data_IF_367474741218
#
_entry.id   IF_367474741218
#
_cell.length_a   1.000
_cell.length_b   1.000
_cell.length_c   1.000
_cell.angle_alpha   90.00
_cell.angle_beta   90.00
_cell.angle_gamma   90.00
#
_symmetry.space_group_name_H-M   'P 1'
#
loop_
_entity.id
_entity.type
_entity.pdbx_description
1 polymer ?
#
# COMPACT_ATOMS: atom_id res chain seq x y z
N UNK A 1 -62.77 -53.76 -64.40
CA UNK A 1 -61.37 -54.87 -64.18
C UNK A 1 -61.55 -54.64 -62.71
N UNK A 2 -60.94 -55.81 -62.29
CA UNK A 2 -60.34 -56.28 -60.66
C UNK A 2 -58.82 -55.59 -60.81
N UNK A 3 -58.02 -55.23 -59.57
CA UNK A 3 -57.38 -55.51 -59.05
C UNK A 3 -56.51 -54.88 -58.23
N UNK A 4 -56.46 -54.90 -56.89
CA UNK A 4 -55.66 -54.70 -55.60
C UNK A 4 -54.22 -54.41 -55.81
N UNK A 5 -53.57 -53.52 -54.73
CA UNK A 5 -52.27 -53.91 -53.71
C UNK A 5 -51.88 -52.54 -53.37
N UNK A 6 -52.07 -52.09 -52.43
CA UNK A 6 -51.03 -53.20 -50.99
C UNK A 6 -49.46 -52.47 -51.79
N UNK A 7 -48.95 -51.48 -50.73
CA UNK A 7 -47.30 -51.33 -50.28
C UNK A 7 -46.67 -51.76 -50.69
N UNK A 8 -45.27 -51.31 -50.57
CA UNK A 8 -43.89 -51.66 -50.95
C UNK A 8 -43.46 -50.20 -50.87
N UNK A 9 -42.44 -50.29 -49.93
CA UNK A 9 -40.96 -49.81 -49.59
C UNK A 9 -40.75 -48.60 -50.43
N UNK A 10 -40.36 -47.34 -49.50
CA UNK A 10 -39.38 -46.39 -49.57
C UNK A 10 -39.65 -45.97 -48.04
N UNK A 11 -38.81 -46.84 -47.43
CA UNK A 11 -38.35 -46.56 -45.94
C UNK A 11 -37.01 -46.27 -45.91
N UNK A 12 -36.55 -44.95 -45.55
CA UNK A 12 -35.15 -44.84 -45.09
C UNK A 12 -34.68 -43.53 -45.85
N UNK A 13 -35.32 -42.44 -45.63
CA UNK A 13 -34.48 -41.33 -46.22
C UNK A 13 -35.16 -39.75 -45.31
N UNK A 14 -36.27 -39.98 -44.97
CA UNK A 14 -36.86 -38.43 -44.39
C UNK A 14 -37.00 -38.91 -42.70
N UNK A 15 -36.34 -39.40 -41.95
CA UNK A 15 -36.75 -39.56 -40.55
C UNK A 15 -35.23 -39.51 -39.82
N UNK A 16 -34.51 -38.85 -40.68
CA UNK A 16 -33.17 -38.09 -39.86
C UNK A 16 -32.98 -36.55 -40.22
N UNK A 17 -33.90 -35.92 -40.05
CA UNK A 17 -33.77 -34.39 -39.89
C UNK A 17 -34.74 -33.45 -38.69
N UNK A 18 -35.15 -34.58 -37.93
CA UNK A 18 -35.39 -34.05 -36.53
C UNK A 18 -34.64 -34.56 -35.39
N UNK A 19 -34.03 -33.84 -34.47
CA UNK A 19 -32.49 -34.49 -33.64
C UNK A 19 -30.93 -34.37 -34.31
N UNK A 20 -30.50 -32.83 -34.86
CA UNK A 20 -29.75 -32.59 -34.96
C UNK A 20 -29.40 -30.99 -34.51
N UNK A 21 -28.95 -30.11 -33.32
CA UNK A 21 -28.36 -29.14 -33.57
C UNK A 21 -29.16 -27.82 -33.54
N UNK A 22 -29.82 -27.77 -32.00
CA UNK A 22 -29.62 -26.36 -31.45
C UNK A 22 -28.44 -26.77 -30.15
N UNK A 23 -27.22 -26.44 -30.61
CA UNK A 23 -26.29 -26.42 -29.56
C UNK A 23 -26.06 -25.18 -29.68
N UNK A 24 -27.48 -24.40 -28.53
CA UNK A 24 -27.42 -23.24 -28.01
C UNK A 24 -25.72 -22.99 -27.28
N UNK A 25 -25.07 -21.97 -28.98
CA UNK A 25 -23.56 -21.83 -28.11
C UNK A 25 -23.41 -20.92 -26.51
N UNK A 26 -23.14 -21.55 -25.21
CA UNK A 26 -22.82 -20.74 -24.54
C UNK A 26 -22.12 -19.89 -24.83
N UNK A 27 -22.51 -18.21 -25.07
CA UNK A 27 -21.75 -17.70 -24.72
C UNK A 27 -21.13 -17.83 -23.69
N UNK A 28 -19.99 -18.07 -23.16
CA UNK A 28 -19.42 -17.84 -22.21
C UNK A 28 -18.72 -15.87 -22.12
N UNK A 29 -19.38 -15.56 -21.08
CA UNK A 29 -18.94 -14.25 -20.66
C UNK A 29 -17.81 -14.34 -20.52
N UNK A 30 -16.60 -13.73 -21.21
CA UNK A 30 -15.26 -13.43 -21.24
C UNK A 30 -15.03 -12.86 -19.77
N UNK A 31 -15.07 -13.62 -18.73
CA UNK A 31 -14.47 -12.81 -17.43
C UNK A 31 -13.53 -12.32 -17.97
N UNK A 32 -13.46 -11.22 -18.34
CA UNK A 32 -11.94 -9.99 -18.27
C UNK A 32 -11.51 -10.50 -16.74
N UNK A 33 -10.61 -11.19 -17.09
CA UNK A 33 -9.53 -11.66 -16.04
C UNK A 33 -9.17 -9.80 -16.59
N UNK A 34 -8.79 -9.48 -15.36
CA UNK A 34 -7.93 -7.81 -15.37
C UNK A 34 -6.83 -8.63 -15.60
N UNK A 35 -5.89 -8.58 -17.34
CA UNK A 35 -4.63 -8.39 -17.05
C UNK A 35 -4.22 -7.68 -16.65
N UNK A 36 -3.70 -7.83 -15.27
CA UNK A 36 -2.69 -6.89 -14.47
C UNK A 36 -1.60 -6.74 -15.87
N UNK A 37 -2.00 -5.16 -15.51
CA UNK A 37 -0.75 -4.74 -16.97
C UNK A 37 0.56 -5.06 -16.10
N UNK A 38 1.27 -5.74 -16.44
CA UNK A 38 2.54 -6.41 -16.24
C UNK A 38 3.73 -5.16 -16.38
N UNK A 39 3.45 -4.19 -16.02
CA UNK A 39 4.51 -3.32 -15.49
C UNK A 39 5.99 -4.01 -15.45
N UNK A 40 6.90 -3.20 -16.36
CA UNK A 40 8.03 -3.63 -16.16
C UNK A 40 8.32 -4.11 -15.16
N UNK A 41 9.48 -5.36 -14.60
CA UNK A 41 9.99 -5.70 -13.53
C UNK A 41 10.48 -4.73 -12.43
N UNK A 42 10.17 -4.79 -11.34
CA UNK A 42 10.43 -4.19 -10.36
C UNK A 42 11.88 -4.29 -9.86
N UNK A 43 12.98 -3.52 -10.08
CA UNK A 43 14.48 -3.75 -9.83
C UNK A 43 14.59 -3.07 -8.28
N UNK A 44 15.47 -3.73 -7.57
CA UNK A 44 16.36 -3.70 -6.88
C UNK A 44 18.07 -3.98 -6.69
N UNK A 45 18.60 -3.28 -5.78
CA UNK A 45 20.00 -3.05 -6.26
C UNK A 45 20.20 -3.05 -4.74
N UNK A 46 21.14 -4.60 -4.12
CA UNK A 46 21.18 -4.51 -2.54
C UNK A 46 22.68 -3.76 -3.03
N UNK A 47 23.19 -3.18 -1.77
CA UNK A 47 24.50 -2.36 -2.04
C UNK A 47 24.82 -2.91 -0.38
N UNK A 48 26.04 -3.78 -0.47
CA UNK A 48 26.94 -3.76 1.13
C UNK A 48 27.75 -3.38 1.23
N UNK A 49 28.47 -2.78 2.25
CA UNK A 49 29.61 -2.11 3.00
C UNK A 49 30.30 -3.71 3.24
N UNK A 50 31.41 -3.21 3.00
CA UNK A 50 32.64 -4.58 2.79
C UNK A 50 33.85 -4.37 3.61
N UNK A 51 33.43 -2.90 4.19
CA UNK A 51 34.80 -1.79 5.30
C UNK A 51 35.55 -2.86 5.89
N UNK A 52 36.46 -2.14 6.66
CA UNK A 52 37.30 -2.88 7.65
C UNK A 52 35.93 -2.99 9.04
N UNK A 53 35.51 -2.31 8.93
CA UNK A 53 34.46 -2.11 10.56
C UNK A 53 33.40 -3.42 10.70
N UNK A 54 33.06 -3.70 9.44
CA UNK A 54 32.36 -5.03 9.33
C UNK A 54 33.00 -6.29 9.63
N UNK A 55 34.09 -6.31 10.05
CA UNK A 55 34.39 -7.91 11.15
C UNK A 55 34.59 -7.74 12.72
N UNK A 56 33.26 -6.36 13.01
CA UNK A 56 33.73 -6.48 14.60
C UNK A 56 31.97 -7.41 14.82
N UNK A 57 32.08 -8.03 15.93
CA UNK A 57 31.21 -9.01 16.27
C UNK A 57 30.71 -8.53 17.44
N UNK A 58 29.44 -7.61 16.66
CA UNK A 58 28.78 -6.59 18.05
C UNK A 58 27.42 -7.23 17.99
N UNK A 59 27.02 -8.15 16.72
CA UNK A 59 25.86 -8.63 16.17
C UNK A 59 25.35 -9.52 17.80
N UNK A 60 24.14 -10.11 17.50
CA UNK A 60 23.28 -10.64 18.76
C UNK A 60 24.00 -12.22 18.39
N UNK A 61 24.56 -12.96 19.10
CA UNK A 61 25.44 -13.69 19.41
C UNK A 61 26.62 -14.15 18.83
N UNK A 62 27.34 -13.52 18.89
CA UNK A 62 29.04 -12.70 18.64
C UNK A 62 29.51 -12.85 17.27
N UNK A 63 28.21 -13.06 16.15
CA UNK A 63 28.59 -12.94 15.02
C UNK A 63 29.09 -11.66 13.95
N UNK A 64 30.14 -11.59 13.33
CA UNK A 64 30.13 -10.30 12.69
C UNK A 64 29.37 -9.77 11.87
N UNK A 65 29.05 -8.38 11.86
CA UNK A 65 28.15 -7.50 10.57
C UNK A 65 28.43 -8.36 9.57
N UNK A 66 29.12 -8.66 8.72
CA UNK A 66 29.24 -9.09 7.61
C UNK A 66 28.57 -10.33 7.24
N UNK A 67 28.74 -11.35 8.58
CA UNK A 67 28.22 -12.69 8.19
C UNK A 67 26.58 -12.45 8.62
N UNK A 68 26.12 -11.71 9.43
CA UNK A 68 24.55 -11.70 9.36
C UNK A 68 24.59 -10.83 8.12
N UNK A 69 25.00 -9.90 7.45
CA UNK A 69 24.52 -9.82 5.93
C UNK A 69 24.75 -10.88 5.52
N UNK A 70 25.83 -11.45 5.35
CA UNK A 70 25.92 -12.58 4.27
C UNK A 70 24.52 -13.65 4.63
N UNK A 71 24.25 -13.90 5.86
CA UNK A 71 23.02 -14.97 6.34
C UNK A 71 21.44 -14.03 5.79
N UNK A 72 21.74 -12.94 6.09
CA UNK A 72 20.09 -12.11 5.29
C UNK A 72 19.99 -12.25 3.97
N UNK A 73 21.34 -12.08 3.55
CA UNK A 73 20.93 -12.10 1.53
C UNK A 73 20.57 -13.50 1.06
N UNK A 74 21.74 -14.51 1.90
CA UNK A 74 20.84 -15.57 1.26
C UNK A 74 19.09 -16.38 1.84
N UNK A 75 18.94 -15.63 2.33
CA UNK A 75 17.08 -15.82 3.07
C UNK A 75 16.36 -14.98 1.84
N UNK A 76 17.06 -13.35 1.86
CA UNK A 76 16.18 -12.57 0.69
C UNK A 76 16.69 -13.43 -0.61
N UNK A 77 17.72 -13.83 -0.64
CA UNK A 77 17.78 -14.48 -2.38
C UNK A 77 16.94 -15.92 -2.57
N UNK A 78 15.99 -16.53 -1.72
CA UNK A 78 15.28 -17.47 -1.64
C UNK A 78 14.22 -16.96 -1.28
N UNK A 79 13.83 -15.76 -1.04
CA UNK A 79 12.21 -15.22 -0.71
C UNK A 79 11.63 -14.22 -1.94
N UNK A 80 12.88 -13.53 -2.59
CA UNK A 80 12.29 -13.12 -3.97
C UNK A 80 11.54 -13.58 -5.07
N UNK A 81 10.57 -13.05 -5.01
CA UNK A 81 9.70 -13.46 -6.99
C UNK A 81 10.71 -13.55 -7.59
N UNK A 82 10.28 -14.36 -8.81
CA UNK A 82 10.93 -14.18 -9.82
C UNK A 82 10.33 -13.43 -10.71
N UNK A 83 9.24 -12.07 -10.48
CA UNK A 83 9.58 -11.29 -11.37
C UNK A 83 10.23 -10.17 -11.14
N UNK A 84 10.87 -10.26 -9.51
CA UNK A 84 11.59 -8.97 -9.31
C UNK A 84 13.27 -9.14 -9.79
N UNK A 85 13.93 -8.28 -10.32
CA UNK A 85 15.29 -7.49 -10.93
C UNK A 85 16.11 -7.68 -9.51
N UNK A 86 17.21 -8.53 -9.35
CA UNK A 86 17.65 -8.44 -8.11
C UNK A 86 19.06 -7.80 -8.57
N UNK A 87 20.05 -7.10 -8.22
CA UNK A 87 21.32 -7.07 -8.54
C UNK A 87 21.98 -6.66 -7.04
N UNK A 88 23.15 -6.79 -6.95
CA UNK A 88 23.93 -7.26 -6.13
C UNK A 88 25.51 -5.89 -5.97
N UNK A 89 25.85 -5.01 -5.77
CA UNK A 89 26.94 -4.31 -5.53
C UNK A 89 27.29 -4.23 -4.12
N UNK A 90 28.89 -4.03 -4.01
CA UNK A 90 29.55 -3.62 -2.73
C UNK A 90 30.40 -2.02 -2.50
N UNK A 91 30.47 -2.17 -1.82
CA UNK A 91 31.55 -0.84 -1.30
C UNK A 91 33.00 -1.23 -0.46
N UNK A 92 33.97 -0.89 -0.46
CA UNK A 92 34.77 -1.18 -0.01
C UNK A 92 35.52 -2.72 -0.17
N UNK A 93 35.13 -3.42 -1.21
CA UNK A 93 35.47 -4.61 -1.35
C UNK A 93 37.20 -5.28 -2.39
N UNK A 94 37.27 -4.29 -3.24
CA UNK A 94 37.77 -4.81 -3.80
C UNK A 94 39.63 -4.23 -3.76
N UNK A 95 39.56 -3.31 -2.97
CA UNK A 95 41.17 -2.23 -2.64
C UNK A 95 41.71 -2.59 -1.28
N UNK A 96 42.04 -3.48 -0.88
CA UNK A 96 42.73 -3.19 0.80
C UNK A 96 44.04 -2.14 0.60
N UNK A 97 43.58 -1.21 1.23
CA UNK A 97 44.58 -0.32 1.58
C UNK A 97 44.33 1.10 2.07
N UNK A 98 45.69 1.60 2.51
CA UNK A 98 45.17 2.94 3.12
C UNK A 98 45.22 4.60 2.39
N UNK A 99 45.33 3.80 0.80
CA UNK A 99 45.35 4.64 0.02
C UNK A 99 44.08 5.42 0.10
N UNK A 100 43.56 6.77 0.16
CA UNK A 100 41.84 7.02 -0.25
C UNK A 100 42.04 7.74 -1.26
N UNK A 101 42.59 7.66 -2.65
CA UNK A 101 42.27 7.74 -4.03
C UNK A 101 41.95 6.84 -4.44
N UNK A 102 42.73 6.07 -4.04
CA UNK A 102 42.45 4.57 -4.62
C UNK A 102 40.80 3.73 -3.80
N UNK A 103 40.74 3.77 -2.41
CA UNK A 103 39.57 3.10 -1.94
C UNK A 103 38.29 4.02 -2.04
N UNK A 104 38.55 5.35 -2.57
CA UNK A 104 37.27 6.52 -2.57
C UNK A 104 36.86 6.45 -4.05
N UNK A 105 37.80 4.95 -4.79
CA UNK A 105 36.98 4.69 -6.08
C UNK A 105 36.23 2.85 -6.34
N UNK A 106 36.42 2.49 -4.92
CA UNK A 106 36.43 1.30 -4.71
C UNK A 106 34.58 0.60 -4.60
N UNK A 107 34.23 0.71 -5.15
CA UNK A 107 32.32 0.53 -5.86
C UNK A 107 32.11 -0.63 -7.27
N UNK A 108 31.85 -2.27 -6.74
CA UNK A 108 32.07 -2.77 -7.98
C UNK A 108 30.19 -3.48 -7.73
N UNK A 109 29.96 -3.92 -9.22
CA UNK A 109 28.76 -4.53 -9.14
C UNK A 109 29.15 -5.93 -9.10
N UNK A 110 28.75 -6.66 -7.66
CA UNK A 110 29.23 -8.37 -7.54
C UNK A 110 27.94 -8.92 -8.64
N UNK A 111 27.02 -8.70 -8.40
CA UNK A 111 26.26 -9.29 -9.39
C UNK A 111 25.11 -8.72 -10.32
N UNK A 112 24.64 -8.70 -11.38
CA UNK A 112 24.54 -7.54 -12.49
C UNK A 112 22.84 -7.75 -12.11
N UNK A 113 22.07 -6.81 -12.31
CA UNK A 113 20.19 -6.59 -12.13
C UNK A 113 19.89 -7.46 -13.11
N UNK A 114 19.24 -8.04 -12.56
CA UNK A 114 18.42 -9.12 -13.81
C UNK A 114 17.38 -10.14 -12.57
N UNK A 115 16.93 -10.89 -13.31
CA UNK A 115 16.44 -12.30 -12.77
C UNK A 115 17.39 -13.55 -12.16
N UNK A 116 16.84 -13.50 -10.87
CA UNK A 116 17.96 -14.33 -10.11
C UNK A 116 17.81 -15.36 -10.13
N UNK A 117 19.61 -15.85 -10.52
CA UNK A 117 19.99 -17.35 -10.54
C UNK A 117 20.64 -17.60 -8.83
N UNK A 118 19.59 -17.85 -7.52
CA UNK A 118 20.13 -18.18 -6.61
C UNK A 118 21.08 -18.78 -6.55
N UNK A 119 21.52 -19.69 -7.18
CA UNK A 119 22.83 -20.32 -6.92
C UNK A 119 24.56 -19.38 -7.29
N UNK A 120 23.75 -18.43 -8.64
CA UNK A 120 25.21 -17.88 -8.49
C UNK A 120 25.23 -16.23 -7.52
N UNK A 121 24.00 -15.98 -7.29
CA UNK A 121 23.75 -14.75 -6.55
C UNK A 121 24.56 -15.13 -5.12
N UNK A 122 24.25 -16.46 -3.90
CA UNK A 122 24.65 -16.90 -3.09
C UNK A 122 26.07 -17.18 -3.09
N UNK A 123 26.95 -17.71 -4.33
CA UNK A 123 28.12 -18.21 -4.42
C UNK A 123 29.11 -16.68 -4.77
N UNK A 124 28.42 -15.44 -4.74
CA UNK A 124 29.09 -14.07 -4.75
C UNK A 124 29.37 -13.98 -3.92
N UNK A 125 27.80 -13.62 -3.15
CA UNK A 125 27.76 -12.89 -1.75
C UNK A 125 28.84 -14.11 -0.82
N UNK A 126 28.50 -15.22 -0.97
CA UNK A 126 29.76 -16.13 -0.05
C UNK A 126 31.50 -15.71 -0.65
N UNK A 127 31.39 -15.23 -1.30
CA UNK A 127 33.27 -14.83 -1.61
C UNK A 127 33.33 -13.57 -0.82
N UNK A 128 32.80 -12.43 -0.15
CA UNK A 128 32.99 -11.57 0.33
C UNK A 128 33.59 -11.86 1.77
N UNK A 129 34.60 -10.74 1.90
CA UNK A 129 35.99 -10.84 3.07
C UNK A 129 35.77 -9.36 3.04
N UNK A 130 35.48 -8.99 4.71
CA UNK A 130 35.61 -7.55 5.16
C UNK A 130 37.01 -7.25 4.39
N UNK A 131 37.27 -6.09 4.04
CA UNK A 131 38.68 -4.92 3.41
C UNK A 131 38.93 -4.24 4.67
N UNK A 132 40.31 -3.76 4.77
CA UNK A 132 40.64 -2.88 4.86
C UNK A 132 40.62 -1.05 4.15
N UNK A 133 39.59 -1.52 3.98
CA UNK A 133 38.79 -0.39 2.57
C UNK A 133 38.01 1.02 2.89
N UNK A 134 37.96 1.85 2.60
CA UNK A 134 37.27 3.24 2.14
C UNK A 134 35.53 2.88 2.13
N UNK A 135 34.91 4.14 2.44
CA UNK A 135 33.09 3.46 2.40
C UNK A 135 32.82 4.75 1.62
N UNK A 136 32.96 4.54 0.09
CA UNK A 136 32.31 5.39 -0.89
C UNK A 136 31.22 5.13 -0.96
N UNK A 137 30.04 5.58 0.40
CA UNK A 137 28.84 5.45 -0.32
C UNK A 137 28.45 6.34 -1.38
N UNK A 138 28.45 7.93 -1.72
CA UNK A 138 28.22 9.01 -2.99
C UNK A 138 28.53 7.72 -3.99
N UNK A 139 29.14 7.54 -4.25
CA UNK A 139 30.11 6.48 -5.78
C UNK A 139 29.14 5.44 -5.84
N UNK A 140 28.79 4.93 -4.86
CA UNK A 140 27.99 3.66 -4.53
C UNK A 140 26.78 3.90 -5.30
N UNK A 141 26.13 4.66 -4.40
CA UNK A 141 24.70 5.15 -4.89
C UNK A 141 24.32 5.58 -6.18
N UNK A 142 25.45 5.96 -6.81
CA UNK A 142 25.53 6.77 -8.35
C UNK A 142 25.81 5.55 -9.05
N UNK A 143 26.30 4.40 -9.11
CA UNK A 143 26.60 3.18 -9.68
C UNK A 143 25.14 2.16 -9.63
N UNK A 144 24.80 2.03 -8.05
CA UNK A 144 23.57 1.51 -8.08
C UNK A 144 22.43 1.66 -9.21
N UNK A 145 22.38 3.25 -9.28
CA UNK A 145 21.78 4.22 -9.99
C UNK A 145 21.58 3.68 -11.32
N UNK A 146 22.82 3.87 -12.19
CA UNK A 146 23.31 3.30 -13.30
C UNK A 146 22.94 2.30 -13.86
N UNK A 147 23.30 0.94 -13.05
CA UNK A 147 22.68 -0.73 -12.77
C UNK A 147 21.75 -0.77 -12.44
N UNK A 148 20.97 0.17 -12.35
CA UNK A 148 19.31 -0.31 -11.93
C UNK A 148 18.48 0.34 -13.59
N UNK A 149 19.26 0.57 -14.25
CA UNK A 149 18.73 1.14 -15.47
C UNK A 149 17.96 2.06 -15.89
N UNK A 150 17.78 2.92 -16.62
CA UNK A 150 16.39 3.28 -17.56
C UNK A 150 15.54 2.38 -17.79
N UNK A 151 14.13 3.00 -17.29
CA UNK A 151 12.89 2.21 -17.49
C UNK A 151 12.15 2.64 -16.79
N UNK A 152 10.46 2.49 -17.17
CA UNK A 152 9.44 2.45 -16.31
C UNK A 152 9.99 1.03 -15.16
N UNK A 153 8.95 1.29 -13.80
CA UNK A 153 9.00 0.16 -12.67
C UNK A 153 9.78 0.85 -11.87
N UNK A 154 9.05 -0.46 -10.39
CA UNK A 154 9.93 0.82 -9.16
C UNK A 154 11.37 0.01 -9.27
N UNK A 155 12.02 1.48 -8.84
CA UNK A 155 13.16 1.18 -8.79
C UNK A 155 13.80 1.35 -6.94
N UNK A 156 14.68 0.42 -6.71
CA UNK A 156 15.00 0.83 -5.20
C UNK A 156 16.79 -0.25 -5.12
N UNK A 157 17.22 0.84 -4.03
CA UNK A 157 18.41 0.52 -3.74
C UNK A 157 18.25 0.40 -2.38
N UNK A 158 18.84 -0.74 -1.78
CA UNK A 158 18.80 -0.74 -0.43
C UNK A 158 20.05 -1.08 -0.03
N UNK A 159 20.67 0.03 0.48
CA UNK A 159 22.11 0.37 1.49
C UNK A 159 22.08 -0.26 3.01
N UNK A 160 23.48 -1.21 3.05
CA UNK A 160 23.46 -2.33 4.34
C UNK A 160 25.04 -1.43 4.79
N UNK A 161 24.97 -0.61 5.46
CA UNK A 161 26.25 -0.23 6.43
C UNK A 161 26.65 0.33 7.67
N UNK A 162 27.42 -0.10 8.22
CA UNK A 162 28.09 0.17 9.53
C UNK A 162 28.88 1.37 9.88
N UNK A 163 29.29 2.29 8.80
CA UNK A 163 30.19 3.55 8.77
C UNK A 163 29.88 4.53 7.90
N UNK A 164 29.92 5.70 8.48
CA UNK A 164 30.02 6.95 7.83
C UNK A 164 31.03 7.18 6.27
N UNK A 165 30.31 7.42 5.49
CA UNK A 165 31.29 7.86 4.33
C UNK A 165 32.52 8.38 4.57
N UNK A 166 33.31 7.62 4.05
CA UNK A 166 35.01 8.40 4.77
C UNK A 166 35.77 9.06 3.65
N UNK A 167 35.12 8.95 2.40
CA UNK A 167 35.64 9.64 1.02
C UNK A 167 34.93 11.00 0.89
N UNK A 168 34.28 11.72 1.48
CA UNK A 168 33.52 13.04 1.80
C UNK A 168 32.64 13.77 0.20
N UNK A 169 33.21 12.84 -1.09
CA UNK A 169 33.38 13.97 -2.72
C UNK A 169 32.48 12.40 -3.03
N UNK A 170 31.50 12.49 -3.88
CA UNK A 170 30.57 13.73 -3.47
C UNK A 170 29.96 13.37 -2.30
N UNK A 171 29.61 14.45 -1.46
CA UNK A 171 28.58 14.31 -0.46
C UNK A 171 27.28 13.24 -0.07
N UNK A 172 27.47 12.08 0.33
CA UNK A 172 25.93 11.33 -0.07
C UNK A 172 24.70 11.63 0.47
N UNK A 173 24.47 12.36 0.96
CA UNK A 173 22.99 13.27 0.67
C UNK A 173 22.73 14.07 0.09
N UNK A 174 23.87 14.58 -0.74
CA UNK A 174 23.69 15.29 -2.10
C UNK A 174 23.54 14.45 -3.10
N UNK A 175 24.36 13.34 -3.39
CA UNK A 175 24.25 12.45 -4.27
C UNK A 175 22.27 11.79 -4.49
N UNK A 176 21.81 11.74 -3.04
CA UNK A 176 20.60 11.15 -2.75
C UNK A 176 19.66 12.15 -3.53
N UNK A 177 20.02 13.59 -3.25
CA UNK A 177 18.93 14.34 -3.55
C UNK A 177 19.23 14.71 -5.00
N UNK A 178 20.14 14.90 -5.56
CA UNK A 178 20.56 14.59 -7.11
C UNK A 178 19.69 13.30 -7.48
N UNK A 179 19.97 12.37 -7.33
CA UNK A 179 19.39 11.13 -7.79
C UNK A 179 17.75 11.31 -7.39
N UNK A 180 17.24 11.46 -6.77
CA UNK A 180 15.43 12.01 -6.33
C UNK A 180 14.87 12.93 -7.26
N UNK A 181 16.17 13.84 -7.40
CA UNK A 181 15.74 15.17 -8.47
C UNK A 181 15.84 14.45 -10.06
N UNK A 182 16.41 13.76 -10.37
CA UNK A 182 16.34 12.82 -11.88
C UNK A 182 15.17 12.79 -12.53
N UNK A 183 14.44 11.93 -11.76
CA UNK A 183 12.33 12.01 -11.59
C UNK A 183 12.85 10.21 -12.23
N UNK A 184 13.89 9.35 -11.87
CA UNK A 184 13.96 8.07 -12.19
C UNK A 184 12.82 7.05 -10.82
N UNK A 185 12.08 7.52 -10.40
CA UNK A 185 11.11 7.25 -8.84
C UNK A 185 12.14 6.36 -7.89
N UNK A 186 13.30 6.66 -8.09
CA UNK A 186 14.25 5.66 -7.35
C UNK A 186 14.05 5.91 -5.85
N UNK A 187 14.01 4.80 -4.91
CA UNK A 187 14.14 5.04 -3.66
C UNK A 187 15.52 4.17 -3.15
N UNK A 188 15.71 4.76 -2.07
CA UNK A 188 17.17 4.35 -1.56
C UNK A 188 16.38 4.57 0.07
N UNK A 189 16.75 3.01 0.50
CA UNK A 189 16.17 2.26 2.06
C UNK A 189 17.65 2.24 2.66
N UNK A 190 18.11 2.55 3.67
CA UNK A 190 19.72 2.78 4.47
C UNK A 190 19.15 1.63 5.76
N UNK A 191 19.64 0.60 5.88
CA UNK A 191 20.00 -0.24 6.87
C UNK A 191 21.46 0.43 7.98
N UNK A 192 21.55 0.79 9.01
CA UNK A 192 22.67 0.89 9.93
C UNK A 192 22.69 -0.07 10.95
N UNK A 193 23.93 -0.98 10.85
CA UNK A 193 24.22 -1.89 11.44
C UNK A 193 25.31 -1.45 12.62
N UNK A 194 24.92 -0.04 13.14
CA UNK A 194 25.80 0.68 14.32
C UNK A 194 24.64 1.60 15.14
N UNK A 195 25.12 2.07 16.28
CA UNK A 195 24.22 2.55 16.85
C UNK A 195 24.78 4.34 16.69
N UNK A 196 26.00 4.38 15.92
CA UNK A 196 26.75 5.77 15.69
C UNK A 196 25.23 6.99 15.23
N UNK A 197 25.28 8.21 16.48
CA UNK A 197 24.66 9.25 15.68
C UNK A 197 24.86 9.81 14.76
N UNK A 198 26.14 9.56 13.97
CA UNK A 198 26.60 10.36 12.98
C UNK A 198 26.04 9.59 11.95
N UNK A 199 26.28 8.47 12.14
CA UNK A 199 25.91 7.35 10.80
C UNK A 199 24.75 7.55 10.75
N UNK A 200 23.72 7.48 12.12
CA UNK A 200 22.17 7.57 11.72
C UNK A 200 22.11 8.66 11.00
N UNK A 201 22.15 10.08 11.40
CA UNK A 201 22.09 11.24 10.55
C UNK A 201 22.15 10.99 9.15
N UNK A 202 23.27 10.72 8.91
CA UNK A 202 23.49 10.46 7.46
C UNK A 202 23.17 9.49 6.65
N UNK A 203 22.75 8.43 6.78
CA UNK A 203 22.12 7.64 6.71
C UNK A 203 20.26 7.49 6.22
N UNK A 204 19.84 8.42 7.59
CA UNK A 204 18.15 9.02 8.09
C UNK A 204 18.43 10.49 6.59
N UNK A 205 19.27 11.04 6.15
CA UNK A 205 19.44 11.99 5.32
C UNK A 205 19.05 11.21 3.57
N UNK A 206 20.23 10.56 3.41
CA UNK A 206 20.22 9.33 1.89
C UNK A 206 18.52 9.26 1.91
N UNK A 207 18.11 8.47 3.12
CA UNK A 207 16.85 7.77 3.16
C UNK A 207 15.31 8.52 2.56
N UNK A 208 15.51 10.10 3.48
CA UNK A 208 14.20 10.94 3.49
C UNK A 208 14.87 11.90 2.14
N UNK A 209 15.88 11.97 1.45
CA UNK A 209 15.93 12.85 0.22
C UNK A 209 15.44 11.74 -0.90
N UNK A 210 14.96 10.61 -0.89
CA UNK A 210 14.65 9.99 -2.01
C UNK A 210 13.36 9.17 -1.73
N UNK A 211 12.46 9.04 -0.12
CA UNK A 211 11.25 8.96 0.25
C UNK A 211 11.16 7.70 0.80
N UNK A 212 13.16 7.16 0.90
CA UNK A 212 12.98 5.92 1.90
C UNK A 212 12.94 5.57 3.17
N UNK A 213 13.48 4.72 3.48
CA UNK A 213 13.15 4.28 5.01
C UNK A 213 14.85 4.35 5.87
N UNK A 214 15.10 4.95 6.75
CA UNK A 214 16.40 4.46 7.66
C UNK A 214 16.06 3.27 8.71
N UNK A 215 16.82 2.25 8.85
CA UNK A 215 16.26 1.90 10.27
C UNK A 215 17.75 0.85 10.65
N UNK A 216 17.79 1.17 12.05
CA UNK A 216 19.12 0.36 12.66
C UNK A 216 18.67 -0.93 13.15
N UNK A 217 19.79 -1.79 12.48
CA UNK A 217 20.18 -3.41 12.80
C UNK A 217 20.56 -3.68 13.89
N UNK A 218 20.36 -4.29 14.66
CA UNK A 218 21.13 -4.73 15.87
C UNK A 218 21.13 -6.28 16.04
N UNK A 219 20.63 -6.84 14.59
CA UNK A 219 20.12 -8.86 14.95
C UNK A 219 20.13 -8.99 13.55
N UNK A 220 20.25 -10.22 12.81
CA UNK A 220 20.45 -10.60 12.23
C UNK A 220 19.13 -10.90 11.71
N UNK A 221 18.23 -11.49 12.50
CA UNK A 221 16.46 -11.36 12.42
C UNK A 221 15.95 -10.59 12.02
N UNK A 222 16.54 -9.23 12.59
CA UNK A 222 15.34 -7.81 12.27
C UNK A 222 16.17 -7.59 11.03
N UNK A 223 17.66 -7.77 10.46
CA UNK A 223 18.37 -7.61 8.80
C UNK A 223 17.18 -8.02 8.21
N UNK A 224 17.32 -9.75 8.04
CA UNK A 224 16.70 -10.54 7.60
C UNK A 224 15.31 -10.20 7.23
N UNK A 225 14.40 -9.56 8.24
CA UNK A 225 12.77 -9.20 8.29
C UNK A 225 13.03 -8.30 7.60
N UNK A 226 13.86 -7.33 7.91
CA UNK A 226 13.45 -6.07 7.20
C UNK A 226 13.76 -6.42 5.36
N UNK A 227 14.94 -6.66 5.20
CA UNK A 227 15.40 -6.91 3.78
C UNK A 227 14.26 -7.66 3.00
N UNK A 228 13.52 -8.42 3.67
CA UNK A 228 12.40 -9.13 2.81
C UNK A 228 11.24 -8.44 2.74
N UNK A 229 11.01 -7.41 3.99
CA UNK A 229 10.44 -6.47 3.77
C UNK A 229 10.36 -5.66 2.69
N UNK A 230 11.54 -5.43 2.83
CA UNK A 230 12.05 -3.88 1.67
C UNK A 230 11.89 -4.27 -0.05
N UNK A 231 12.39 -6.21 0.42
CA UNK A 231 12.11 -6.66 -1.51
C UNK A 231 10.80 -6.99 -1.44
N UNK A 232 9.76 -7.47 -0.74
CA UNK A 232 8.69 -7.90 -1.00
C UNK A 232 7.70 -6.16 -1.72
N UNK A 233 8.35 -5.20 -0.97
CA UNK A 233 7.01 -3.63 -0.96
C UNK A 233 7.97 -2.82 -2.50
N UNK A 234 8.96 -3.94 -3.45
CA UNK A 234 9.45 -3.32 -4.19
C UNK A 234 8.70 -4.20 -4.98
N UNK A 235 8.29 -5.10 -5.04
CA UNK A 235 6.62 -5.99 -5.43
C UNK A 235 5.96 -5.48 -5.50
N UNK A 236 5.46 -4.79 -4.53
CA UNK A 236 4.06 -4.33 -4.94
C UNK A 236 4.00 -3.28 -6.09
N UNK A 237 3.40 -2.42 -7.09
CA UNK A 237 3.35 -2.00 -8.29
C UNK A 237 3.17 -0.66 -7.51
N UNK A 238 4.03 0.45 -7.98
CA UNK A 238 3.90 1.86 -7.63
C UNK A 238 2.70 2.12 -8.85
N UNK A 239 1.20 2.48 -8.43
CA UNK A 239 -0.07 3.29 -9.13
C UNK A 239 0.47 4.07 -9.20
N UNK A 240 0.88 4.69 -10.32
CA UNK A 240 0.96 6.37 -10.80
C UNK A 240 -0.24 6.84 -10.69
N UNK A 241 -0.37 7.98 -9.66
CA UNK A 241 -2.11 8.42 -9.47
C UNK A 241 -2.60 8.75 -10.85
N UNK A 242 -3.97 8.44 -10.95
CA UNK A 242 -4.48 9.19 -12.48
C UNK A 242 -4.86 10.63 -11.96
N UNK A 243 -4.49 11.77 -12.93
CA UNK A 243 -5.17 12.80 -12.71
C UNK A 243 -6.57 12.83 -12.63
N UNK A 244 -7.45 13.44 -11.67
CA UNK A 244 -8.42 13.87 -11.93
C UNK A 244 -8.56 15.24 -11.59
N UNK A 245 -9.31 15.78 -11.89
CA UNK A 245 -10.09 17.28 -11.49
C UNK A 245 -11.75 17.49 -10.65
N UNK A 246 -11.84 17.10 -9.41
CA UNK A 246 -13.18 16.76 -8.32
C UNK A 246 -14.19 18.43 -9.00
N UNK A 247 -15.48 18.32 -9.44
CA UNK A 247 -16.00 19.42 -9.30
C UNK A 247 -16.87 20.11 -7.96
N UNK A 248 -17.21 21.11 -8.11
CA UNK A 248 -17.91 21.58 -6.99
C UNK A 248 -19.13 21.08 -6.55
N UNK A 249 -19.51 20.22 -7.18
CA UNK A 249 -21.30 19.45 -6.90
C UNK A 249 -20.83 17.83 -7.39
N UNK A 250 -21.76 17.16 -6.84
CA UNK A 250 -21.51 15.89 -6.72
C UNK A 250 -22.20 15.72 -8.13
N UNK A 251 -23.02 16.37 -9.05
CA UNK A 251 -23.99 16.33 -10.43
C UNK A 251 -22.93 16.45 -11.21
N UNK A 252 -22.38 16.85 -11.16
CA UNK A 252 -20.69 17.60 -12.00
C UNK A 252 -19.76 16.45 -12.30
N UNK A 253 -19.54 15.95 -10.84
CA UNK A 253 -18.50 15.16 -10.36
C UNK A 253 -17.46 13.70 -11.30
N UNK A 254 -16.68 13.74 -11.52
CA UNK A 254 -15.91 12.50 -11.96
C UNK A 254 -16.31 11.53 -11.28
N UNK A 255 -16.41 10.54 -12.19
CA UNK A 255 -16.61 8.77 -11.84
C UNK A 255 -15.50 8.82 -11.77
N UNK A 256 -15.48 7.60 -10.72
CA UNK A 256 -14.23 7.03 -10.41
C UNK A 256 -14.09 5.50 -10.06
N UNK A 257 -13.12 4.95 -10.67
CA UNK A 257 -13.60 3.10 -10.28
C UNK A 257 -12.40 3.18 -8.84
N UNK A 258 -11.84 1.71 -8.93
CA UNK A 258 -11.03 1.71 -8.30
C UNK A 258 -9.58 2.12 -8.54
N UNK A 259 -8.78 2.76 -7.45
CA UNK A 259 -7.52 3.26 -7.82
C UNK A 259 -6.71 4.31 -6.96
N UNK A 260 -5.95 4.98 -7.61
CA UNK A 260 -4.89 5.70 -6.50
C UNK A 260 -5.13 7.37 -7.51
N UNK A 261 -5.64 8.46 -7.13
CA UNK A 261 -5.97 9.85 -8.16
C UNK A 261 -5.00 10.72 -7.49
N UNK A 262 -5.01 11.81 -8.12
CA UNK A 262 -4.34 12.86 -7.94
C UNK A 262 -5.22 14.22 -7.98
N UNK A 263 -5.47 14.95 -7.31
CA UNK A 263 -6.39 16.72 -7.64
C UNK A 263 -5.03 17.84 -6.79
N UNK A 264 -5.90 19.04 -7.38
CA UNK A 264 -5.47 19.89 -6.31
C UNK A 264 -6.45 20.99 -6.00
N UNK A 265 -6.81 21.02 -4.60
CA UNK A 265 -7.99 21.81 -4.00
C UNK A 265 -7.11 22.94 -3.75
N UNK A 266 -8.25 24.15 -3.93
CA UNK A 266 -7.67 25.65 -3.77
C UNK A 266 -8.35 25.88 -2.05
N UNK A 267 -7.59 26.92 -1.26
CA UNK A 267 -8.05 26.85 -0.08
C UNK A 267 -9.34 27.02 0.23
N UNK A 268 -10.08 26.47 0.97
CA UNK A 268 -11.66 26.26 1.04
C UNK A 268 -12.49 25.98 0.53
N UNK A 269 -12.12 25.30 -1.10
CA UNK A 269 -12.75 24.70 -1.88
C UNK A 269 -13.04 23.38 -1.71
N UNK A 270 -14.46 22.84 -2.05
CA UNK A 270 -14.99 21.37 -1.85
C UNK A 270 -14.70 20.48 -2.86
N UNK A 271 -14.48 19.61 -3.20
CA UNK A 271 -14.20 18.81 -4.13
C UNK A 271 -15.10 17.82 -4.13
N UNK A 272 -15.84 17.42 -5.17
CA UNK A 272 -16.89 16.50 -5.05
C UNK A 272 -16.21 15.04 -6.30
N UNK A 273 -16.46 13.64 -5.78
CA UNK A 273 -15.91 12.65 -6.68
C UNK A 273 -17.16 11.16 -7.00
N UNK A 274 -17.04 11.27 -7.59
CA UNK A 274 -18.43 10.27 -7.66
C UNK A 274 -18.35 8.71 -8.36
N UNK A 275 -18.59 7.36 -7.04
CA UNK A 275 -18.19 6.10 -6.79
C UNK A 275 -19.35 5.06 -7.42
N UNK A 276 -19.46 4.64 -8.31
CA UNK A 276 -20.32 3.55 -8.39
C UNK A 276 -20.34 2.69 -7.40
N UNK A 277 -21.50 2.25 -6.63
CA UNK A 277 -21.34 0.86 -5.97
C UNK A 277 -22.62 0.12 -6.04
N UNK A 278 -22.18 -1.20 -6.27
CA UNK A 278 -23.20 -2.31 -6.56
C UNK A 278 -23.68 -2.84 -5.13
N UNK A 279 -25.12 -2.86 -4.76
CA UNK A 279 -25.57 -3.85 -3.55
C UNK A 279 -24.41 -4.80 -3.13
N UNK A 280 -23.67 -5.59 -2.01
CA UNK A 280 -23.25 -6.39 -0.85
C UNK A 280 -21.95 -5.70 -1.18
N UNK A 281 -21.35 -4.65 -1.98
CA UNK A 281 -20.37 -3.64 -1.43
C UNK A 281 -19.92 -2.95 -0.62
N UNK A 282 -18.61 -2.47 -0.30
CA UNK A 282 -18.19 -1.82 0.78
C UNK A 282 -17.12 -1.05 0.40
N UNK A 283 -17.09 0.40 0.33
CA UNK A 283 -16.43 1.54 -0.26
C UNK A 283 -15.56 1.72 1.04
N UNK A 284 -14.13 2.10 0.36
CA UNK A 284 -13.73 2.25 1.05
C UNK A 284 -12.41 3.38 0.29
N UNK A 285 -12.84 4.62 1.06
CA UNK A 285 -11.81 5.76 0.25
C UNK A 285 -10.99 6.24 1.65
N UNK A 286 -9.96 6.97 1.00
CA UNK A 286 -8.76 7.67 1.77
C UNK A 286 -8.71 9.32 1.22
N UNK A 287 -8.27 10.33 1.72
CA UNK A 287 -7.82 11.25 1.30
C UNK A 287 -6.95 11.52 2.00
N UNK A 288 -5.68 12.52 1.13
CA UNK A 288 -4.60 12.99 2.19
C UNK A 288 -4.35 14.33 1.33
N UNK A 289 -4.13 15.69 1.88
CA UNK A 289 -3.75 16.80 1.97
C UNK A 289 -2.84 17.16 2.12
N UNK A 290 -1.25 17.40 1.40
CA UNK A 290 -0.32 17.69 1.77
C UNK A 290 0.00 19.48 1.61
N UNK A 291 0.62 19.76 2.70
CA UNK A 291 1.22 21.45 2.74
C UNK A 291 2.45 21.61 2.15
N UNK A 292 2.47 21.42 0.77
CA UNK A 292 3.11 22.00 -0.12
C UNK A 292 4.31 23.66 -0.01
N UNK A 293 3.52 23.74 1.03
CA UNK A 293 3.92 25.69 1.31
C UNK A 293 3.52 25.91 2.76
N UNK A 294 3.91 26.90 3.56
CA UNK A 294 3.81 26.90 4.61
C UNK A 294 1.99 27.41 4.80
N UNK A 295 1.73 26.88 5.65
CA UNK A 295 0.32 26.71 5.96
C UNK A 295 0.04 27.74 7.49
N UNK A 296 -0.89 28.33 7.42
CA UNK A 296 -1.40 28.64 9.29
C UNK A 296 -1.71 27.38 9.65
N UNK A 297 -1.54 27.36 11.46
CA UNK A 297 -1.66 26.39 12.05
C UNK A 297 -3.51 26.36 12.30
N UNK A 298 -3.92 25.26 12.83
CA UNK A 298 -5.22 24.83 12.96
C UNK A 298 -5.78 24.68 11.86
N UNK A 299 -5.38 23.46 11.22
CA UNK A 299 -5.88 23.02 9.81
C UNK A 299 -6.49 21.54 9.81
N UNK A 300 -7.78 20.93 9.10
CA UNK A 300 -8.35 20.20 9.03
C UNK A 300 -9.01 19.94 7.49
N UNK A 301 -8.80 18.21 7.36
CA UNK A 301 -9.34 17.66 6.23
C UNK A 301 -10.79 16.70 7.02
N UNK A 302 -11.46 16.68 6.04
CA UNK A 302 -13.11 16.72 6.03
C UNK A 302 -13.53 15.42 4.75
N UNK A 303 -13.52 14.00 4.93
CA UNK A 303 -14.47 13.38 3.98
C UNK A 303 -15.47 12.74 4.24
N UNK A 304 -16.64 13.02 3.08
CA UNK A 304 -17.86 12.66 3.69
C UNK A 304 -18.26 11.65 2.35
N UNK A 305 -19.32 10.80 2.54
CA UNK A 305 -19.85 9.94 1.56
C UNK A 305 -21.10 10.15 1.67
N UNK A 306 -21.57 10.99 0.65
CA UNK A 306 -23.42 11.72 0.45
C UNK A 306 -23.49 10.94 -1.00
N UNK A 307 -25.39 10.78 -0.59
CA UNK A 307 -26.14 10.59 -1.95
C UNK A 307 -26.35 11.43 -3.17
N UNK A 308 -26.87 11.23 -4.20
CA UNK A 308 -26.71 12.19 -5.12
C UNK A 308 -27.94 13.67 -4.83
N UNK A 309 -28.83 13.13 -4.05
CA UNK A 309 -29.72 14.53 -2.69
C UNK A 309 -28.87 15.35 -1.41
N UNK A 310 -27.42 14.63 -1.56
CA UNK A 310 -26.65 15.64 -0.42
C UNK A 310 -26.72 14.96 1.18
N UNK A 311 -27.73 14.28 0.99
CA UNK A 311 -28.17 13.20 2.46
C UNK A 311 -26.81 13.02 2.78
N UNK A 312 -25.93 12.93 4.37
CA UNK A 312 -24.90 12.42 4.13
C UNK A 312 -25.05 10.68 5.11
N UNK A 313 -23.89 9.95 4.25
CA UNK A 313 -24.36 8.74 4.59
C UNK A 313 -23.28 8.13 5.15
N UNK A 314 -21.86 8.44 5.22
CA UNK A 314 -20.86 8.10 6.44
C UNK A 314 -19.72 9.39 6.08
N UNK A 315 -19.04 10.00 7.12
CA UNK A 315 -17.94 10.45 7.78
C UNK A 315 -16.61 9.91 7.96
N UNK A 316 -15.80 10.66 7.38
CA UNK A 316 -14.29 10.17 7.63
C UNK A 316 -14.31 10.44 9.23
N UNK A 317 -13.52 9.56 10.25
CA UNK A 317 -13.04 9.93 11.36
C UNK A 317 -11.48 9.88 11.46
N UNK A 318 -11.27 11.12 11.59
CA UNK A 318 -9.85 10.88 11.60
C UNK A 318 -9.44 12.65 11.65
N UNK A 319 -8.88 13.28 11.92
CA UNK A 319 -7.96 14.56 12.06
C UNK A 319 -6.98 14.88 12.94
N UNK A 320 -5.96 14.66 12.71
CA UNK A 320 -5.19 14.82 13.70
C UNK A 320 -4.20 16.54 13.71
N UNK A 321 -3.82 17.41 14.77
CA UNK A 321 -3.09 18.37 14.72
C UNK A 321 -1.83 19.17 15.31
N UNK A 322 -1.40 17.76 14.40
CA UNK A 322 -0.01 17.26 14.48
C UNK A 322 0.79 18.28 13.51
N UNK A 323 2.37 18.82 14.03
CA UNK A 323 3.57 19.44 12.21
C UNK A 323 3.79 18.51 11.65
N UNK A 324 2.24 17.66 11.36
CA UNK A 324 2.78 16.81 10.05
C UNK A 324 2.54 17.42 8.58
N UNK A 325 3.30 17.45 7.68
CA UNK A 325 3.24 18.14 6.31
C UNK A 325 2.02 17.41 5.30
N UNK A 326 1.41 16.63 5.75
CA UNK A 326 0.36 16.00 5.26
C UNK A 326 -0.82 15.99 6.33
N UNK A 327 -1.87 16.11 6.08
CA UNK A 327 -3.13 15.19 6.75
C UNK A 327 -4.41 14.20 5.89
N UNK A 328 -4.26 13.54 6.34
CA UNK A 328 -5.52 12.29 5.85
C UNK A 328 -6.51 11.98 6.92
N UNK A 329 -7.72 11.46 6.19
CA UNK A 329 -8.74 11.13 6.63
C UNK A 329 -9.86 10.27 5.81
N UNK A 330 -10.30 8.90 6.20
CA UNK A 330 -10.77 7.87 5.67
C UNK A 330 -12.23 7.59 6.45
N UNK A 331 -12.98 6.85 5.05
CA UNK A 331 -14.11 6.37 5.36
C UNK A 331 -14.60 5.07 4.97
N UNK A 332 -15.34 4.41 5.75
CA UNK A 332 -16.03 2.79 4.72
C UNK A 332 -17.63 3.47 4.79
N UNK A 333 -18.01 2.55 3.58
CA UNK A 333 -19.44 2.67 3.30
C UNK A 333 -19.53 1.30 3.03
N UNK A 334 -20.46 0.41 3.88
CA UNK A 334 -21.17 -0.82 2.89
C UNK A 334 -22.60 -0.75 2.39
N UNK A 335 -22.78 -0.91 1.01
CA UNK A 335 -24.09 -0.76 1.05
C UNK A 335 -24.63 -2.19 0.65
N UNK A 336 -25.53 -2.24 1.41
CA UNK A 336 -26.76 -3.53 2.08
C UNK A 336 -27.06 -4.35 0.80
N UNK A 337 -27.69 -5.63 0.82
CA UNK A 337 -28.20 -6.52 -0.15
C UNK A 337 -29.44 -6.23 0.25
N UNK A 338 -30.38 -5.88 -0.68
CA UNK A 338 -32.06 -6.19 0.03
C UNK A 338 -32.49 -7.67 -0.55
N UNK A 339 -33.52 -7.82 -0.14
CA UNK A 339 -34.24 -9.43 -0.01
C UNK A 339 -34.68 -9.41 -1.45
N UNK A 340 -34.54 -8.37 -2.39
CA UNK A 340 -35.33 -8.55 -3.74
C UNK A 340 -34.08 -8.41 -4.29
N UNK A 341 -32.51 -8.44 -3.95
CA UNK A 341 -31.25 -8.71 -4.53
C UNK A 341 -30.86 -10.09 -4.41
N UNK A 342 -31.16 -11.16 -4.42
CA UNK A 342 -30.71 -12.48 -4.07
C UNK A 342 -31.00 -13.54 -5.20
N UNK A 343 -31.91 -12.38 -6.66
CA UNK A 343 -32.51 -13.61 -7.90
C UNK A 343 -31.12 -13.81 -8.55
N UNK A 344 -30.25 -12.71 -8.82
CA UNK A 344 -29.23 -12.92 -9.84
C UNK A 344 -28.01 -11.80 -9.80
N UNK A 345 -27.14 -11.81 -10.50
CA UNK A 345 -26.02 -10.65 -9.97
C UNK A 345 -25.92 -10.15 -10.91
N UNK A 346 -26.91 -9.76 -11.87
CA UNK A 346 -27.10 -8.73 -12.95
C UNK A 346 -28.45 -7.50 -12.57
N UNK A 347 -29.22 -7.97 -11.16
CA UNK A 347 -30.51 -7.37 -10.92
C UNK A 347 -30.22 -6.68 -9.48
N UNK A 348 -28.86 -6.72 -9.14
CA UNK A 348 -28.16 -5.84 -7.86
C UNK A 348 -28.69 -5.04 -7.97
N UNK A 349 -29.19 -3.94 -6.86
CA UNK A 349 -28.94 -2.55 -6.98
C UNK A 349 -27.74 -1.82 -7.07
N UNK A 350 -27.80 -1.21 -7.92
CA UNK A 350 -26.27 0.41 -8.25
C UNK A 350 -26.81 1.28 -7.84
N UNK A 351 -25.94 2.02 -6.75
CA UNK A 351 -25.96 3.64 -6.35
C UNK A 351 -24.83 4.50 -6.54
N UNK A 352 -24.83 5.17 -7.07
CA UNK A 352 -23.96 6.34 -7.28
C UNK A 352 -23.51 7.18 -5.58
N UNK A 353 -22.10 7.16 -5.27
CA UNK A 353 -22.11 7.28 -3.62
C UNK A 353 -21.07 8.68 -4.44
N UNK A 354 -21.20 10.35 -3.83
CA UNK A 354 -20.62 11.03 -3.98
C UNK A 354 -19.34 10.91 -2.67
N UNK A 355 -18.10 11.34 -2.93
CA UNK A 355 -17.41 11.87 -2.29
C UNK A 355 -17.22 13.32 -2.25
N UNK A 356 -17.65 14.18 -1.06
CA UNK A 356 -17.23 15.03 -0.50
C UNK A 356 -15.62 15.22 0.14
N UNK A 357 -15.12 16.01 -0.72
CA UNK A 357 -13.60 16.63 0.35
C UNK A 357 -13.64 17.56 0.69
N UNK A 358 -13.04 18.51 2.03
CA UNK A 358 -13.49 19.31 2.45
C UNK A 358 -12.30 19.91 3.14
N UNK A 359 -12.09 21.10 2.90
CA UNK A 359 -10.18 21.25 3.82
C UNK A 359 -10.64 22.81 4.67
N UNK A 360 -9.52 23.17 5.68
CA UNK A 360 -10.00 24.43 6.62
C UNK A 360 -8.63 24.49 6.36
N UNK A 361 -7.54 24.21 5.58
CA UNK A 361 -6.33 24.98 5.62
C UNK A 361 -6.65 26.60 5.06
N UNK A 362 -5.53 27.27 5.77
CA UNK A 362 -5.25 28.93 5.70
C UNK A 362 -3.93 29.30 5.22
N UNK A 363 -3.55 29.89 4.62
CA UNK A 363 -2.06 30.16 4.87
C UNK A 363 -2.16 31.66 4.43
N UNK A 364 -0.89 32.82 5.28
CA UNK A 364 -0.50 34.14 5.38
C UNK A 364 -0.30 35.07 3.92
N UNK A 365 -0.75 36.18 3.70
CA UNK A 365 -0.82 36.93 2.96
C UNK A 365 0.13 36.89 1.98
N UNK A 366 1.63 36.11 2.20
CA UNK A 366 2.86 36.59 1.37
C UNK A 366 2.84 34.88 0.90
N UNK A 367 2.04 33.59 0.84
CA UNK A 367 2.14 32.64 -0.01
C UNK A 367 1.15 32.69 -1.11
N UNK A 368 1.43 32.03 -2.12
CA UNK A 368 0.82 31.84 -3.27
C UNK A 368 -0.35 30.73 -2.74
N UNK A 369 -1.30 31.01 -3.45
CA UNK A 369 -2.99 30.23 -3.53
C UNK A 369 -3.11 29.50 -4.21
N UNK A 370 -2.67 29.72 -5.61
CA UNK A 370 -2.71 28.81 -6.27
C UNK A 370 -1.43 28.39 -7.07
N UNK A 371 -1.07 27.24 -7.34
CA UNK A 371 -1.98 26.33 -7.71
C UNK A 371 -2.71 25.65 -6.49
N UNK A 372 -3.68 25.05 -6.01
CA UNK A 372 -4.44 24.38 -4.96
C UNK A 372 -3.39 23.25 -4.10
N UNK A 373 -3.46 23.61 -3.25
CA UNK A 373 -3.11 22.38 -2.55
C UNK A 373 -3.18 20.67 -2.74
N UNK A 374 -2.04 19.96 -2.97
CA UNK A 374 -1.96 18.63 -3.27
C UNK A 374 -2.85 17.59 -3.30
N UNK A 375 -3.73 16.73 -3.06
CA UNK A 375 -4.95 16.21 -3.12
C UNK A 375 -4.56 14.82 -3.60
N UNK A 376 -4.27 13.74 -2.72
CA UNK A 376 -4.12 12.26 -2.95
C UNK A 376 -5.38 11.97 -2.48
N UNK A 377 -6.56 10.41 -3.30
CA UNK A 377 -7.44 10.14 -3.06
C UNK A 377 -7.45 8.43 -3.66
N UNK A 378 -7.09 8.15 -2.55
CA UNK A 378 -7.35 6.41 -2.47
C UNK A 378 -9.07 5.87 -2.63
N UNK A 379 -9.46 5.23 -4.00
CA UNK A 379 -10.67 4.49 -3.68
C UNK A 379 -10.54 3.05 -4.06
N UNK A 380 -11.56 2.50 -3.33
CA UNK A 380 -11.01 0.88 -3.34
C UNK A 380 -12.62 0.17 -3.04
N UNK A 381 -12.94 -0.62 -3.51
CA UNK A 381 -14.39 -1.39 -3.88
C UNK A 381 -14.12 -2.86 -3.26
N UNK A 382 -14.31 -2.98 -1.88
CA UNK A 382 -14.30 -4.58 -1.75
C UNK A 382 -16.01 -5.22 -2.04
N UNK A 383 -16.33 -6.80 -1.24
CA UNK A 383 -16.96 -7.13 -0.90
C UNK A 383 -17.46 -6.95 0.11
N UNK A 384 -18.64 -6.36 0.65
CA UNK A 384 -19.45 -6.13 2.08
C UNK A 384 -18.90 -7.20 3.07
N UNK A 385 -18.77 -6.91 4.47
CA UNK A 385 -18.46 -8.25 5.17
C UNK A 385 -20.02 -8.73 5.81
N UNK A 386 -19.95 -10.17 5.04
CA UNK A 386 -21.31 -10.67 4.95
C UNK A 386 -21.98 -10.54 7.17
N UNK A 387 -21.46 -10.12 8.14
CA UNK A 387 -21.65 -9.94 9.17
C UNK A 387 -21.90 -8.24 9.69
N UNK A 388 -22.65 -7.38 10.19
CA UNK A 388 -22.64 -6.29 10.33
C UNK A 388 -22.21 -6.14 12.12
N UNK A 389 -20.79 -5.38 11.91
CA UNK A 389 -20.13 -5.66 13.60
C UNK A 389 -20.51 -4.87 14.89
N UNK A 390 -21.90 -4.02 14.07
CA UNK A 390 -22.58 -3.23 14.77
C UNK A 390 -23.32 -3.74 15.58
N UNK A 391 -23.29 -3.51 16.71
CA UNK A 391 -24.02 -3.68 18.13
C UNK A 391 -25.48 -3.49 17.89
N UNK A 392 -26.15 -2.63 17.20
CA UNK A 392 -27.56 -2.16 16.46
C UNK A 392 -28.04 -3.62 16.00
N UNK A 393 -27.09 -4.22 15.29
CA UNK A 393 -27.65 -5.39 14.31
C UNK A 393 -28.06 -6.71 15.41
N UNK A 394 -27.85 -6.71 16.41
CA UNK A 394 -28.73 -7.59 16.99
C UNK A 394 -29.71 -7.43 17.33
N UNK A 395 -30.74 -6.39 17.10
CA UNK A 395 -31.84 -6.20 17.00
C UNK A 395 -32.55 -5.60 18.45
N UNK A 396 -31.75 -5.08 19.25
CA UNK A 396 -32.10 -4.46 20.08
C UNK A 396 -32.55 -3.23 20.15
N UNK A 397 -31.70 -2.77 19.07
CA UNK A 397 -32.82 -1.28 19.10
C UNK A 397 -33.34 -1.36 17.85
N UNK A 398 -34.28 -2.28 17.71
CA UNK A 398 -34.81 -2.16 16.48
C UNK A 398 -36.59 -3.13 16.84
N UNK A 399 -37.53 -2.08 16.16
CA UNK A 399 -38.91 -3.06 16.84
C UNK A 399 -39.14 -2.56 18.61
N UNK A 400 -40.29 -3.48 18.78
CA UNK A 400 -40.86 -3.31 20.00
C UNK A 400 -40.11 -4.08 21.32
N UNK A 401 -39.21 -4.38 21.06
CA UNK A 401 -38.20 -5.40 21.92
C UNK A 401 -37.47 -4.97 23.02
N UNK A 402 -36.61 -3.51 22.81
CA UNK A 402 -36.16 -2.54 23.60
C UNK A 402 -37.19 -1.95 24.28
N UNK A 403 -38.47 -1.76 23.94
CA UNK A 403 -39.80 -1.46 25.25
C UNK A 403 -40.23 -2.50 25.75
N UNK A 404 -40.30 -4.14 25.60
CA UNK A 404 -40.70 -4.94 26.30
C UNK A 404 -39.61 -5.42 27.23
N UNK A 405 -38.16 -5.03 27.05
CA UNK A 405 -36.69 -5.31 27.87
C UNK A 405 -36.88 -4.29 29.16
N UNK A 406 -37.22 -2.59 28.77
CA UNK A 406 -37.37 -1.39 29.58
C UNK A 406 -38.08 -2.34 30.52
N UNK A 407 -39.77 -2.22 29.93
CA UNK A 407 -40.93 -2.94 31.00
C UNK A 407 -40.37 -3.64 31.72
N UNK A 408 -40.00 -5.25 31.22
CA UNK A 408 -39.77 -6.16 32.19
C UNK A 408 -38.47 -5.74 33.21
N UNK A 409 -37.55 -5.10 32.83
CA UNK A 409 -36.88 -4.66 33.96
C UNK A 409 -37.42 -3.68 34.87
N UNK A 410 -38.05 -2.72 34.19
CA UNK A 410 -38.37 -1.79 35.04
C UNK A 410 -39.67 -2.69 36.33
N UNK A 411 -40.36 -3.49 35.35
CA UNK A 411 -41.32 -4.54 36.96
C UNK A 411 -40.87 -5.32 37.71
N UNK A 412 -39.39 -6.04 37.47
CA UNK A 412 -38.74 -6.73 38.42
C UNK A 412 -37.93 -6.22 39.12
N UNK A 413 -37.58 -4.52 39.11
CA UNK A 413 -36.81 -3.75 39.76
C UNK A 413 -37.83 -3.23 40.51
N UNK A 414 -39.12 -2.71 40.51
CA UNK A 414 -40.28 -2.25 41.24
C UNK A 414 -40.52 -3.37 42.18
N UNK A 415 -40.55 -4.86 41.93
CA UNK A 415 -40.81 -5.92 42.77
C UNK A 415 -39.62 -5.68 43.43
N UNK A 416 -38.70 -5.87 43.26
CA UNK A 416 -37.76 -6.22 44.72
C UNK A 416 -37.76 -4.91 44.84
N UNK A 417 -37.70 -3.70 44.60
CA UNK A 417 -37.50 -2.42 45.31
C UNK A 417 -38.64 -2.72 46.18
N UNK A 418 -40.05 -3.26 45.78
CA UNK A 418 -41.24 -3.36 46.84
C UNK A 418 -41.02 -4.75 47.89
N UNK A 419 -40.07 -5.29 47.80
CA UNK A 419 -39.58 -6.71 48.41
C UNK A 419 -38.93 -6.05 49.57
N UNK A 420 -37.47 -5.34 49.18
CA UNK A 420 -37.28 -4.84 50.28
C UNK A 420 -37.70 -4.18 51.24
N UNK A 421 -38.17 -3.05 50.53
CA UNK A 421 -39.34 -1.78 51.43
C UNK A 421 -40.20 -2.91 52.27
N UNK A 422 -40.91 -4.40 52.42
CA UNK A 422 -41.48 -4.51 52.82
C UNK A 422 -40.97 -5.93 53.49
N UNK A 423 -39.46 -6.01 53.63
CA UNK A 423 -38.62 -6.85 54.41
C UNK A 423 -38.30 -5.85 55.39
N UNK A 424 -38.43 -4.30 55.46
CA UNK A 424 -37.59 -3.71 56.12
C UNK A 424 -36.51 -3.13 56.40
N UNK A 425 -35.82 -3.50 55.23
CA UNK A 425 -34.35 -3.55 55.07
C UNK A 425 -33.65 -2.10 54.52
N UNK A 426 -34.59 -1.42 54.24
CA UNK A 426 -34.46 0.16 53.84
C UNK A 426 -34.72 0.78 55.29
N UNK A 427 -33.40 1.38 55.79
CA UNK A 427 -33.27 2.39 56.78
C UNK A 427 -34.51 2.17 58.59
N UNK A 428 -33.51 2.05 59.01
CA UNK A 428 -32.90 2.52 59.87
C UNK A 428 -33.49 3.32 61.02
N UNK A 429 -34.03 2.25 62.32
CA UNK A 429 -34.65 3.38 62.97
C UNK A 429 -33.42 3.94 64.30
N UNK A 430 -33.33 5.21 64.00
CA UNK A 430 -32.41 6.02 65.54
C UNK A 430 -33.68 5.40 66.54
#
# INVERSE_FOLDING_TARGET
MIIRKWSAVALSALFAALMTGFLSTSAVADQSESETEEGPPPRVELVLDVSGSMRERDMSGGQSRIAAAQQSFNEVIDAVPEEVHLGIRTLGAGNPGDDREVGCQDSQQLYPVGQVDRTEARTAVATLRPTTGFTPIGLALRGADEDLGEGPGTRRIVLITDGEDSCGDPDPCVVARELAASGTNLVVDTLGLTLDDAVREQLSCIAEATGGTYTAVQDTDQLTDRLNQLVRRADLPVENPTAVEGAERCEDAPQLGVGVYNDRAEFGQHRFYRVPLTAGQELRASVSVAADRPVDPDYGVLLRAVDEESQELVRGTGAGSGRTDVISTGLRYPLPETEDDEDTEDDRASRVVCLELSSSFSAPDAVERAPGLPVELTVDVVSAPDEPSDLAAFGLARGWVPLLLLTGVGLVVGLAWGLLVRLGIVMGRA
#
